data_IF_462092813593
#
_entry.id   IF_462092813593
#
_cell.length_a   1.000
_cell.length_b   1.000
_cell.length_c   1.000
_cell.angle_alpha   90.00
_cell.angle_beta   90.00
_cell.angle_gamma   90.00
#
_symmetry.space_group_name_H-M   'P 1'
#
loop_
_entity.id
_entity.type
_entity.pdbx_description
1 polymer ?
#
# COMPACT_ATOMS: atom_id res chain seq x y z
N UNK A 1 -12.90 1.91 1.44
CA UNK A 1 -11.71 1.24 2.11
C UNK A 1 -11.68 0.10 2.89
N UNK A 2 -10.89 -0.87 3.04
CA UNK A 2 -10.59 -2.15 4.51
C UNK A 2 -9.74 -1.54 5.02
N UNK A 3 -9.26 -1.92 6.22
CA UNK A 3 -8.40 -1.72 7.37
C UNK A 3 -8.53 -2.78 8.54
N UNK A 4 -7.39 -3.12 8.65
CA UNK A 4 -7.44 -4.08 10.13
C UNK A 4 -5.98 -3.59 11.11
N UNK A 5 -5.85 -3.88 12.25
CA UNK A 5 -4.86 -3.60 13.09
C UNK A 5 -4.19 -5.24 13.20
N UNK A 6 -3.22 -5.58 13.70
CA UNK A 6 -2.33 -6.93 13.84
C UNK A 6 -1.39 -6.42 14.53
N UNK A 7 -0.84 -7.57 15.47
CA UNK A 7 0.83 -7.12 15.51
C UNK A 7 1.59 -7.93 14.81
N UNK A 8 2.54 -7.10 14.75
CA UNK A 8 3.68 -6.96 14.06
C UNK A 8 4.49 -8.17 14.20
N UNK A 9 4.11 -9.22 12.78
CA UNK A 9 4.98 -10.55 13.22
C UNK A 9 4.83 -11.26 11.67
N UNK A 10 6.12 -11.95 11.35
CA UNK A 10 6.08 -12.41 10.22
C UNK A 10 4.72 -13.01 9.66
N UNK A 11 3.86 -13.81 10.28
CA UNK A 11 2.42 -14.01 9.53
C UNK A 11 1.74 -13.07 9.58
N UNK A 12 2.02 -11.90 9.71
CA UNK A 12 0.99 -10.78 9.61
C UNK A 12 1.36 -10.22 7.82
N UNK A 13 2.11 -10.83 7.76
CA UNK A 13 2.12 -10.65 5.76
C UNK A 13 1.54 -11.01 5.55
N UNK A 14 0.97 -12.66 5.83
CA UNK A 14 0.06 -13.29 5.03
C UNK A 14 -1.41 -12.44 5.11
N UNK A 15 -1.99 -12.14 6.40
CA UNK A 15 -3.13 -11.67 7.14
C UNK A 15 -3.30 -10.12 6.19
N UNK A 16 -2.11 -9.46 5.68
CA UNK A 16 -1.84 -8.41 4.80
C UNK A 16 -2.19 -8.49 3.52
N UNK A 17 -2.08 -9.75 3.10
CA UNK A 17 -2.13 -10.02 1.54
C UNK A 17 -3.44 -10.42 1.51
N UNK A 18 -4.07 -11.34 2.57
CA UNK A 18 -5.92 -11.35 2.50
C UNK A 18 -6.65 -10.49 2.55
N UNK A 19 -6.20 -9.19 3.42
CA UNK A 19 -7.06 -7.99 3.57
C UNK A 19 -7.23 -7.51 2.03
N UNK A 20 -5.85 -7.21 1.47
CA UNK A 20 -5.49 -7.03 -0.20
C UNK A 20 -6.98 -7.93 -1.38
N UNK A 21 -6.40 -9.03 -1.28
CA UNK A 21 -7.13 -10.03 -1.92
C UNK A 21 -8.76 -9.54 -1.57
N UNK A 22 -9.47 -9.67 -0.13
CA UNK A 22 -10.43 -9.44 -0.06
C UNK A 22 -11.10 -7.99 -0.47
N UNK A 23 -10.04 -6.91 -0.10
CA UNK A 23 -10.93 -5.88 -0.74
C UNK A 23 -10.92 -5.89 -2.34
N UNK A 24 -9.88 -5.89 -3.00
CA UNK A 24 -9.92 -6.16 -4.43
C UNK A 24 -11.01 -6.85 -5.53
N UNK A 25 -11.33 -8.13 -4.34
CA UNK A 25 -12.30 -9.11 -4.69
C UNK A 25 -13.73 -8.56 -4.81
N UNK A 26 -14.10 -7.68 -3.74
CA UNK A 26 -15.16 -6.93 -3.62
C UNK A 26 -15.18 -5.76 -4.23
N UNK A 27 -14.28 -5.16 -4.71
CA UNK A 27 -14.26 -4.19 -5.93
C UNK A 27 -14.15 -4.40 -7.42
N UNK A 28 -14.07 -5.76 -7.50
CA UNK A 28 -14.00 -6.09 -9.14
C UNK A 28 -13.00 -5.99 -9.56
N UNK A 29 -11.84 -6.03 -8.60
CA UNK A 29 -10.16 -5.23 -9.53
C UNK A 29 -9.18 -6.33 -8.96
N UNK A 30 -9.83 -8.11 -9.28
CA UNK A 30 -9.16 -8.87 -8.89
C UNK A 30 -7.84 -9.50 -9.80
N UNK A 31 -8.04 -8.55 -11.17
CA UNK A 31 -6.92 -8.58 -11.90
C UNK A 31 -5.78 -7.68 -11.70
N UNK A 32 -5.48 -6.97 -10.33
CA UNK A 32 -4.41 -6.28 -9.77
C UNK A 32 -3.77 -7.18 -8.47
N UNK A 33 -4.31 -8.23 -7.72
CA UNK A 33 -4.44 -8.83 -7.04
C UNK A 33 -2.75 -9.31 -6.81
N UNK A 34 -2.45 -9.51 -8.01
CA UNK A 34 -1.08 -10.08 -7.53
C UNK A 34 0.36 -9.34 -7.46
N UNK A 35 0.17 -7.76 -8.21
CA UNK A 35 0.98 -6.55 -8.04
C UNK A 35 0.83 -6.00 -6.79
N UNK A 36 -0.87 -5.72 -6.08
CA UNK A 36 -1.15 -5.30 -5.18
C UNK A 36 -0.77 -5.91 -3.62
N UNK A 37 -0.50 -7.66 -3.75
CA UNK A 37 -0.06 -8.22 -3.10
C UNK A 37 1.24 -8.51 -2.04
N UNK A 38 1.72 -8.21 -3.76
CA UNK A 38 3.46 -8.05 -3.85
C UNK A 38 4.05 -6.65 -3.01
N UNK A 39 3.03 -5.80 -3.53
CA UNK A 39 3.18 -4.39 -2.72
C UNK A 39 3.26 -4.33 -1.40
N UNK A 40 1.98 -5.52 -1.45
CA UNK A 40 1.47 -5.16 0.43
C UNK A 40 2.56 -5.67 1.06
N UNK A 41 3.38 -7.18 0.63
CA UNK A 41 4.05 -8.07 1.09
C UNK A 41 5.55 -7.07 1.76
N UNK A 42 5.86 -6.54 0.62
CA UNK A 42 7.02 -5.84 1.04
C UNK A 42 6.72 -4.17 2.51
N UNK A 43 5.64 -3.80 2.40
CA UNK A 43 5.33 -3.19 2.69
C UNK A 43 4.89 -3.52 4.29
N UNK A 44 4.52 -4.67 5.03
CA UNK A 44 3.56 -5.41 6.09
C UNK A 44 5.20 -6.34 6.55
N UNK A 45 6.39 -6.60 5.76
CA UNK A 45 7.56 -7.31 6.22
C UNK A 45 8.53 -5.97 6.59
N UNK A 46 8.48 -5.01 5.88
CA UNK A 46 9.18 -3.68 6.89
C UNK A 46 8.56 -3.65 8.03
N UNK A 47 7.78 -3.39 8.12
CA UNK A 47 6.83 -3.17 9.58
C UNK A 47 6.53 -4.20 10.77
N UNK A 48 6.68 -5.49 10.40
CA UNK A 48 6.51 -7.00 10.91
C UNK A 48 8.11 -6.84 11.42
N UNK A 49 9.01 -6.45 10.57
CA UNK A 49 10.41 -6.44 10.98
C UNK A 49 10.87 -5.15 12.00
N UNK A 50 10.43 -3.81 11.73
CA UNK A 50 10.98 -2.92 12.89
C UNK A 50 10.35 -2.96 14.19
N UNK A 51 9.10 -3.34 13.70
CA UNK A 51 7.59 -3.00 15.02
C UNK A 51 7.69 -4.04 15.76
N UNK A 52 8.15 -5.30 15.88
CA UNK A 52 8.12 -6.78 16.20
C UNK A 52 7.31 -6.67 17.71
N UNK A 53 6.32 -7.47 17.88
CA UNK A 53 5.39 -7.23 19.06
C UNK A 53 4.57 -5.82 19.41
N UNK A 54 4.75 -5.13 18.30
CA UNK A 54 3.72 -3.98 18.62
C UNK A 54 2.87 -3.77 17.84
N UNK A 55 1.57 -3.14 18.08
CA UNK A 55 0.65 -3.42 16.89
C UNK A 55 1.01 -2.08 15.23
N UNK A 56 0.72 -2.69 14.43
CA UNK A 56 0.84 -2.19 12.98
C UNK A 56 -0.65 -1.75 12.27
N UNK A 57 -0.69 -0.93 11.54
CA UNK A 57 -2.28 -1.12 11.17
C UNK A 57 -2.11 -1.09 9.67
N UNK A 58 -2.86 -2.05 8.63
CA UNK A 58 -2.65 -2.34 7.16
C UNK A 58 -3.86 -1.76 6.73
N UNK A 59 -4.01 -0.80 5.50
CA UNK A 59 -5.43 -0.61 5.44
C UNK A 59 -5.04 -0.62 3.33
N UNK A 60 -6.13 -0.99 2.85
CA UNK A 60 -6.20 -0.92 1.05
C UNK A 60 -7.52 0.16 0.88
N UNK A 61 -7.03 0.66 -0.14
CA UNK A 61 -8.01 1.70 -0.96
C UNK A 61 -8.00 2.16 -1.79
N UNK A 62 -9.20 2.09 -2.55
CA UNK A 62 -9.88 2.16 -3.85
C UNK A 62 -10.09 3.94 -4.10
N UNK A 63 -9.13 4.32 -4.93
CA UNK A 63 -9.09 5.92 -4.98
C UNK A 63 -8.98 6.50 -6.67
N UNK A 64 -9.47 7.48 -7.06
CA UNK A 64 -10.25 7.64 -8.16
C UNK A 64 -9.26 7.49 -9.28
N UNK A 65 -7.83 7.39 -9.56
CA UNK A 65 -6.45 7.12 -10.13
C UNK A 65 -6.47 5.75 -10.03
N UNK A 66 -6.99 4.65 -8.87
CA UNK A 66 -6.83 3.01 -8.81
C UNK A 66 -6.70 2.83 -7.47
N UNK A 67 -5.55 2.05 -7.29
CA UNK A 67 -6.22 1.31 -5.89
C UNK A 67 -4.24 2.00 -4.90
N UNK A 68 -4.34 2.53 -3.67
CA UNK A 68 -3.71 2.45 -2.37
C UNK A 68 -3.46 1.42 -1.80
N UNK A 69 -2.20 0.76 -1.13
CA UNK A 69 -1.88 0.15 -0.38
C UNK A 69 -1.16 0.82 0.87
N UNK A 70 -1.45 0.64 2.03
CA UNK A 70 -0.88 1.51 3.01
C UNK A 70 -0.95 0.50 4.44
N UNK A 71 0.75 0.64 4.77
CA UNK A 71 0.75 0.01 6.74
C UNK A 71 1.78 1.27 6.89
N UNK A 72 0.53 1.40 8.29
CA UNK A 72 1.17 2.27 9.41
C UNK A 72 2.05 1.79 10.43
N UNK A 73 2.89 2.20 10.59
CA UNK A 73 3.73 1.70 12.26
C UNK A 73 4.27 2.83 12.64
N UNK A 74 4.44 2.90 14.40
CA UNK A 74 4.98 3.58 15.04
C UNK A 74 6.66 3.96 15.43
N UNK A 75 7.69 2.98 14.49
CA UNK A 75 9.40 2.84 14.06
C UNK A 75 9.83 4.59 14.00
N UNK A 76 10.11 5.12 14.78
CA UNK A 76 10.61 6.38 14.64
C UNK A 76 11.18 6.71 13.19
N UNK A 77 12.08 5.31 12.55
CA UNK A 77 12.69 5.85 11.43
C UNK A 77 11.83 5.88 10.05
N UNK A 78 12.43 6.89 9.50
CA UNK A 78 11.99 6.80 7.77
C UNK A 78 12.09 6.17 7.07
N UNK A 79 11.19 5.43 5.99
CA UNK A 79 11.80 4.61 4.99
C UNK A 79 12.70 5.29 4.18
N UNK A 80 13.60 5.02 3.76
CA UNK A 80 14.50 5.45 2.81
C UNK A 80 13.96 4.82 1.63
N UNK A 81 13.43 5.84 0.60
CA UNK A 81 12.59 5.37 -0.64
C UNK A 81 14.01 5.80 -1.50
N UNK A 82 14.28 4.21 -1.46
CA UNK A 82 15.72 4.35 -2.41
C UNK A 82 15.11 5.02 -4.21
N UNK A 83 15.64 5.76 -4.65
CA UNK A 83 15.55 4.92 -5.84
C UNK A 83 16.13 4.02 -6.55
N UNK A 84 15.62 3.63 -7.67
CA UNK A 84 16.13 2.45 -7.73
C UNK A 84 17.71 1.64 -8.81
N UNK A 85 18.79 2.35 -8.12
CA UNK A 85 19.99 1.84 -8.84
C UNK A 85 20.60 0.50 -9.20
N UNK A 86 20.65 0.10 -10.19
CA UNK A 86 20.53 -1.17 -10.59
C UNK A 86 21.96 -2.22 -9.90
N UNK A 87 22.04 -2.03 -8.81
CA UNK A 87 23.53 -3.07 -8.20
C UNK A 87 23.66 -2.95 -7.09
N UNK A 88 22.34 -2.58 -5.97
CA UNK A 88 22.50 -3.18 -4.52
C UNK A 88 21.65 -4.07 -4.34
N UNK A 89 22.64 -4.71 -3.40
CA UNK A 89 21.86 -6.25 -2.83
C UNK A 89 21.41 -6.14 -1.18
N UNK A 90 21.87 -4.62 -0.38
CA UNK A 90 20.70 -4.57 0.61
C UNK A 90 19.74 -3.31 0.11
N UNK A 91 18.70 -3.76 -0.78
CA UNK A 91 17.71 -2.94 -0.53
C UNK A 91 16.43 -3.03 -1.40
N UNK A 92 16.16 -4.54 -1.72
CA UNK A 92 14.85 -4.91 -2.70
C UNK A 92 13.67 -4.68 -2.76
N UNK A 93 13.60 -4.55 -1.04
CA UNK A 93 11.89 -4.69 -0.81
C UNK A 93 11.18 -3.34 -1.80
N UNK A 94 11.29 -2.18 -1.67
CA UNK A 94 11.05 -0.98 -2.35
C UNK A 94 11.47 -1.11 -3.47
N UNK A 95 12.48 -2.11 -4.16
CA UNK A 95 12.69 -1.74 -5.56
C UNK A 95 11.34 -2.89 -6.34
N UNK A 96 10.92 -3.45 -5.77
CA UNK A 96 10.14 -4.68 -5.69
C UNK A 96 8.58 -3.51 -5.89
N UNK A 97 8.39 -2.82 -5.23
CA UNK A 97 7.36 -1.62 -5.08
C UNK A 97 7.50 -0.91 -6.13
N UNK A 98 8.82 -0.17 -6.23
CA UNK A 98 8.30 0.47 -7.69
C UNK A 98 8.07 0.12 -8.93
N UNK A 99 8.41 -1.04 -9.15
CA UNK A 99 8.24 -2.13 -10.46
C UNK A 99 6.51 -2.37 -10.41
N UNK A 100 6.02 -2.14 -9.22
CA UNK A 100 4.97 -2.54 -9.47
C UNK A 100 3.77 -1.24 -9.50
N UNK A 101 4.07 -0.15 -8.54
CA UNK A 101 3.45 0.91 -8.22
C UNK A 101 3.30 1.95 -8.97
N UNK A 102 2.66 1.41 -10.06
CA UNK A 102 2.78 2.69 -11.12
C UNK A 102 2.14 4.26 -10.68
N UNK A 103 0.97 3.68 -9.51
CA UNK A 103 0.42 5.42 -9.29
C UNK A 103 1.67 6.06 -8.18
N UNK A 104 3.02 5.72 -8.22
CA UNK A 104 3.80 6.40 -7.41
C UNK A 104 3.53 5.64 -5.65
N UNK A 105 4.55 5.99 -4.98
CA UNK A 105 4.81 5.59 -3.63
C UNK A 105 5.54 6.24 -2.74
N UNK A 106 5.38 5.98 -1.33
CA UNK A 106 5.91 7.43 -0.45
C UNK A 106 5.47 6.60 1.13
N UNK A 107 5.83 8.12 2.05
CA UNK A 107 5.11 7.99 3.34
C UNK A 107 4.89 9.10 3.96
N UNK A 108 3.81 9.17 4.93
CA UNK A 108 3.68 10.46 6.07
C UNK A 108 3.66 10.36 7.17
N UNK A 109 4.13 10.98 7.99
CA UNK A 109 3.43 11.24 9.88
C UNK A 109 2.27 11.04 9.66
N UNK A 110 1.89 10.34 10.53
CA UNK A 110 0.34 10.17 10.96
C UNK A 110 0.12 9.73 12.36
N UNK A 111 -0.65 10.67 13.18
CA UNK A 111 0.00 10.63 14.40
C UNK A 111 1.23 10.69 15.38
N UNK A 112 1.27 9.67 16.23
CA UNK A 112 2.77 9.18 17.00
C UNK A 112 3.77 8.19 16.14
N UNK A 113 3.17 8.08 14.82
CA UNK A 113 3.92 6.92 13.75
C UNK A 113 3.85 7.47 12.41
N UNK A 114 4.17 6.72 11.27
CA UNK A 114 4.37 6.74 10.17
C UNK A 114 3.46 6.30 9.34
N UNK A 115 2.73 6.19 7.89
CA UNK A 115 1.96 5.63 7.41
C UNK A 115 3.16 5.44 5.92
N UNK A 116 3.28 4.14 5.48
CA UNK A 116 4.26 4.19 4.19
C UNK A 116 3.14 3.69 2.95
N UNK A 117 3.35 3.90 2.15
CA UNK A 117 1.92 4.03 1.39
C UNK A 117 2.82 3.71 -0.65
N UNK A 118 1.43 2.96 -1.50
CA UNK A 118 2.18 2.58 -2.80
C UNK A 118 0.75 2.11 -3.64
N UNK A 119 0.48 2.95 -4.90
CA UNK A 119 -0.25 2.94 -5.38
C UNK A 119 0.09 2.19 -7.13
N UNK A 120 -1.03 1.37 -7.49
CA UNK A 120 -1.15 0.92 -8.50
C UNK A 120 -2.03 1.95 -9.44
N UNK A 121 -1.40 2.25 -10.45
CA UNK A 121 -2.51 3.27 -11.33
C UNK A 121 -3.65 2.47 -11.83
N UNK A 122 -4.63 2.68 -12.15
CA UNK A 122 -5.62 2.17 -12.98
C UNK A 122 -6.39 2.75 -13.96
N UNK A 123 -7.05 2.58 -15.07
CA UNK A 123 -7.95 3.29 -15.79
C UNK A 123 -9.18 3.62 -15.64
N UNK A 124 -9.85 4.64 -15.67
CA UNK A 124 -10.61 5.12 -15.18
C UNK A 124 -12.08 4.74 -16.10
N UNK A 125 -11.82 4.22 -17.04
CA UNK A 125 -12.78 3.18 -17.85
C UNK A 125 -12.71 1.68 -17.63
N UNK A 126 -11.63 0.98 -16.93
CA UNK A 126 -11.49 -0.27 -16.24
C UNK A 126 -12.30 0.22 -14.71
N UNK A 127 -11.73 1.01 -14.24
CA UNK A 127 -12.52 1.27 -12.30
C UNK A 127 -14.14 1.33 -12.46
N UNK A 128 -14.67 2.39 -13.48
CA UNK A 128 -15.87 2.07 -13.96
C UNK A 128 -17.10 1.03 -13.95
N UNK A 129 -16.52 0.14 -15.03
CA UNK A 129 -16.52 -0.92 -15.27
C UNK A 129 -16.22 -2.05 -14.35
N UNK A 130 -15.76 -1.80 -13.34
CA UNK A 130 -15.33 -3.04 -12.17
C UNK A 130 -16.09 -2.51 -11.06
N UNK A 131 -16.29 -1.54 -10.87
CA UNK A 131 -17.77 -0.88 -10.44
C UNK A 131 -19.17 -1.38 -10.69
N UNK A 132 -19.12 -1.00 -11.60
CA UNK A 132 -20.94 -1.74 -12.07
C UNK A 132 -20.65 -2.87 -12.00
N UNK A 133 -19.65 -4.02 -11.89
CA UNK A 133 -20.14 -5.07 -12.10
C UNK A 133 -19.70 -5.80 -10.57
N UNK A 134 -19.44 -5.08 -9.66
CA UNK A 134 -19.41 -5.70 -8.09
C UNK A 134 -20.35 -4.84 -7.24
N UNK A 135 -21.62 -4.16 -8.63
CA UNK A 135 -22.85 -3.17 -7.41
C UNK A 135 -22.43 -2.22 -6.76
N UNK A 136 -20.93 -2.27 -6.51
CA UNK A 136 -20.31 -1.11 -4.98
C UNK A 136 -19.95 0.26 -5.78
N UNK A 137 -20.86 1.50 -5.83
CA UNK A 137 -19.98 2.97 -6.42
C UNK A 137 -18.66 2.41 -6.22
N UNK A 138 -18.17 3.87 -7.11
CA UNK A 138 -16.30 3.94 -6.78
C UNK A 138 -16.80 5.21 -5.55
N UNK A 139 -16.08 4.81 -4.24
CA UNK A 139 -16.55 5.54 -3.60
C UNK A 139 -15.87 6.93 -4.01
N UNK A 140 -15.71 7.94 -3.89
CA UNK A 140 -15.49 9.07 -4.23
C UNK A 140 -13.89 9.60 -3.92
N UNK A 141 -13.39 10.75 -3.96
CA UNK A 141 -12.08 10.78 -3.89
C UNK A 141 -12.21 10.79 -2.15
N UNK A 142 -10.99 9.48 -1.65
CA UNK A 142 -10.79 9.65 -0.68
C UNK A 142 -10.30 10.81 0.18
N UNK A 143 -10.80 11.58 0.43
CA UNK A 143 -10.11 12.72 1.71
C UNK A 143 -9.20 12.67 2.51
N UNK A 144 -8.12 12.09 1.79
CA UNK A 144 -6.84 12.56 2.45
C UNK A 144 -6.17 11.95 0.87
N UNK A 145 -5.70 13.02 0.18
CA UNK A 145 -4.14 13.15 -0.61
C UNK A 145 -4.00 13.67 -1.72
N UNK A 146 -4.27 14.88 -2.36
CA UNK A 146 -3.70 15.98 -2.97
C UNK A 146 -1.83 15.71 -2.00
N UNK A 147 -1.41 14.55 -2.38
CA UNK A 147 0.08 14.26 -1.24
C UNK A 147 1.07 14.56 -2.53
N UNK A 148 2.12 15.33 -2.48
CA UNK A 148 3.02 15.83 -3.52
C UNK A 148 3.95 14.58 -3.54
N UNK A 149 4.09 14.14 -4.92
CA UNK A 149 4.71 12.96 -5.32
C UNK A 149 6.71 13.01 -5.16
N UNK A 150 6.82 14.01 -3.97
CA UNK A 150 8.03 14.28 -3.77
C UNK A 150 8.34 13.78 -2.50
N UNK A 151 9.48 13.00 -2.61
CA UNK A 151 10.41 12.99 -1.35
C UNK A 151 10.67 14.25 -0.78
N UNK A 152 10.40 14.72 0.50
CA UNK A 152 10.99 15.60 1.22
C UNK A 152 12.46 15.79 1.16
N UNK A 153 13.53 16.08 0.40
CA UNK A 153 14.68 16.85 0.27
C UNK A 153 14.95 17.65 1.55
N UNK A 154 15.35 17.32 2.47
CA UNK A 154 16.61 18.09 3.07
C UNK A 154 17.42 17.48 3.85
#
# INVERSE_FOLDING_TARGET
>A
MLSETFRAYPETVYLARELVRSALASWGLRAFEGDACQIMTELASNAARLCKGKNIRVWTSRIDQGVEMCVWDDHPGRPVIQQPHLFDTSGRGLVLVQAFASGGCGWFALGEGKAVWARIAIDHGYMLNAARRAGRPIVGPLRHVDRPCTPLHS
#
